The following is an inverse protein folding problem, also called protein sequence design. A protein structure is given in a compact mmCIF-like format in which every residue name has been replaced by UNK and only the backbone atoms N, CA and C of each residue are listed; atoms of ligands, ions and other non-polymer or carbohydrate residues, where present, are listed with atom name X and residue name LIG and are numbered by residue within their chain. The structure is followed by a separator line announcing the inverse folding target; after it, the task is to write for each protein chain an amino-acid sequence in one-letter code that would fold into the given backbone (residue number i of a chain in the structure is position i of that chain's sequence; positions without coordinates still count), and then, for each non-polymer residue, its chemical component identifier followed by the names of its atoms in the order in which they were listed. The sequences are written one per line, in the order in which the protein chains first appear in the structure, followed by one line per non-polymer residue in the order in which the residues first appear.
data_IF_736468737248
#
_entry.id   IF_736468737248
#
_cell.length_a   1.000
_cell.length_b   1.000
_cell.length_c   1.000
_cell.angle_alpha   90.00
_cell.angle_beta   90.00
_cell.angle_gamma   90.00
#
_symmetry.space_group_name_H-M   'P 1'
#
loop_
_entity.id
_entity.type
_entity.pdbx_description
1 polymer ?
#
# COMPACT_ATOMS: atom_id res chain seq x y z
N UNK A 1 16.57 -9.70 96.07
CA UNK A 1 15.33 -9.71 96.11
C UNK A 1 14.46 -9.18 95.01
N UNK A 2 13.69 -10.11 94.08
CA UNK A 2 12.78 -9.22 93.45
C UNK A 2 13.07 -8.53 92.68
N UNK A 3 13.10 -8.80 91.09
CA UNK A 3 12.17 -8.62 90.23
C UNK A 3 10.64 -8.20 90.03
N UNK A 4 9.78 -7.84 89.08
CA UNK A 4 9.76 -8.07 87.82
C UNK A 4 9.31 -6.59 86.66
N UNK A 5 9.60 -6.55 85.60
CA UNK A 5 8.40 -6.49 84.86
C UNK A 5 6.95 -6.49 84.21
N UNK A 6 6.37 -5.04 84.09
CA UNK A 6 5.10 -5.28 83.64
C UNK A 6 4.40 -4.51 82.36
N UNK A 7 4.42 -4.30 81.65
CA UNK A 7 3.32 -4.20 80.38
C UNK A 7 2.53 -3.17 80.65
N UNK A 8 1.47 -2.24 79.60
CA UNK A 8 1.28 -2.91 78.48
C UNK A 8 0.38 -1.49 77.49
N UNK A 9 0.78 -2.01 76.10
CA UNK A 9 -0.11 -1.48 74.99
C UNK A 9 -0.05 -0.33 74.47
N UNK A 10 0.09 0.08 73.15
CA UNK A 10 -0.59 0.38 71.86
C UNK A 10 -0.54 0.49 70.86
N UNK A 11 -1.42 0.46 69.85
CA UNK A 11 -0.99 0.09 68.25
C UNK A 11 -0.76 1.58 67.53
N UNK A 12 0.17 1.76 66.81
CA UNK A 12 -0.20 2.17 65.24
C UNK A 12 0.52 2.27 64.61
N UNK A 13 0.11 1.02 63.04
CA UNK A 13 0.80 0.72 61.89
C UNK A 13 0.50 2.11 61.20
N UNK A 14 1.72 2.44 60.78
CA UNK A 14 1.89 3.32 59.23
C UNK A 14 2.93 3.07 58.29
N UNK A 15 3.00 2.26 57.19
CA UNK A 15 4.29 2.49 56.49
C UNK A 15 4.00 3.81 55.67
N UNK A 16 4.89 4.25 55.51
CA UNK A 16 5.26 5.53 54.20
C UNK A 16 5.92 5.27 52.79
N UNK A 17 4.64 4.70 52.25
CA UNK A 17 5.16 4.10 50.39
C UNK A 17 5.68 5.61 50.48
N UNK A 18 6.74 5.81 49.29
CA UNK A 18 6.94 7.11 48.55
C UNK A 18 6.40 6.85 46.68
N UNK A 19 5.32 6.85 46.33
CA UNK A 19 4.87 6.56 44.83
C UNK A 19 5.45 7.07 44.32
N UNK A 20 6.20 5.93 42.96
CA UNK A 20 6.82 6.34 42.12
C UNK A 20 5.33 6.96 40.86
N UNK A 21 5.64 8.17 40.31
CA UNK A 21 4.38 8.88 39.61
C UNK A 21 4.83 8.55 38.36
N UNK A 22 3.67 8.14 37.78
CA UNK A 22 3.99 7.85 36.04
C UNK A 22 3.80 9.26 35.46
N UNK A 23 4.39 9.65 34.96
CA UNK A 23 3.58 11.02 33.75
C UNK A 23 2.80 10.34 32.77
N UNK A 24 1.80 10.42 32.83
CA UNK A 24 0.56 10.20 31.99
C UNK A 24 0.67 11.19 30.94
N UNK A 25 1.55 10.67 29.71
CA UNK A 25 1.32 11.62 28.85
C UNK A 25 0.38 11.33 27.60
N UNK A 26 -0.32 12.49 28.21
CA UNK A 26 -1.92 12.49 27.60
C UNK A 26 -1.73 12.78 26.46
N UNK A 27 -2.05 12.19 25.11
CA UNK A 27 -2.16 12.34 23.89
C UNK A 27 -3.05 13.38 23.33
N UNK A 28 -2.68 14.32 22.79
CA UNK A 28 -3.66 15.28 22.48
C UNK A 28 -4.51 14.68 21.38
N UNK A 29 -5.69 14.34 21.80
CA UNK A 29 -6.75 14.02 20.47
C UNK A 29 -7.33 14.99 19.69
N UNK A 30 -6.73 14.94 18.75
CA UNK A 30 -7.08 16.52 17.28
C UNK A 30 -8.62 16.00 17.35
N UNK A 31 -9.73 17.10 17.68
CA UNK A 31 -10.72 17.22 17.34
C UNK A 31 -11.03 16.49 15.91
N UNK A 32 -11.53 15.99 15.23
CA UNK A 32 -11.76 15.66 14.10
C UNK A 32 -12.54 16.27 13.77
N UNK A 33 -11.66 16.75 12.43
CA UNK A 33 -11.64 17.83 11.59
C UNK A 33 -13.44 17.82 10.63
N UNK A 34 -14.52 18.14 11.05
CA UNK A 34 -16.11 18.14 10.66
C UNK A 34 -15.90 18.90 8.66
N UNK A 35 -16.04 18.25 7.71
CA UNK A 35 -16.14 17.74 6.78
C UNK A 35 -17.30 17.90 6.11
N UNK A 36 -17.53 18.35 5.37
CA UNK A 36 -18.79 18.08 4.32
C UNK A 36 -18.53 16.68 3.55
N UNK A 37 -17.96 16.84 3.16
CA UNK A 37 -17.03 15.81 1.99
C UNK A 37 -17.28 14.43 2.35
N UNK A 38 -17.84 13.31 1.36
CA UNK A 38 -18.35 11.93 1.62
C UNK A 38 -16.50 11.16 1.92
N UNK A 39 -16.47 10.17 2.19
CA UNK A 39 -15.76 9.77 3.87
C UNK A 39 -14.19 10.02 3.12
N UNK A 40 -13.58 10.69 2.15
CA UNK A 40 -11.97 11.42 2.14
C UNK A 40 -11.94 12.73 3.11
N UNK A 41 -12.61 12.67 3.87
CA UNK A 41 -12.13 13.53 5.34
C UNK A 41 -10.47 13.17 5.71
N UNK A 42 -9.90 14.12 5.20
CA UNK A 42 -8.25 13.88 5.95
C UNK A 42 -8.22 14.23 7.55
N UNK A 43 -8.25 12.95 8.74
CA UNK A 43 -8.12 13.14 9.85
C UNK A 43 -6.91 13.32 10.49
N UNK A 44 -5.46 12.87 9.42
CA UNK A 44 -4.28 13.19 9.53
C UNK A 44 -3.81 14.29 9.32
N UNK A 45 -2.49 14.54 9.52
CA UNK A 45 -2.01 15.98 8.77
C UNK A 45 -1.12 16.07 7.59
N UNK A 46 -1.02 16.72 7.42
CA UNK A 46 -0.89 16.38 5.61
C UNK A 46 1.18 15.72 6.04
N UNK A 47 1.88 16.36 7.01
CA UNK A 47 3.27 15.62 6.75
C UNK A 47 3.05 14.32 7.42
N UNK A 48 2.44 13.54 7.83
CA UNK A 48 2.12 12.42 8.33
C UNK A 48 1.94 11.57 7.35
N UNK A 49 0.65 12.23 6.49
CA UNK A 49 0.59 11.29 5.06
C UNK A 49 1.25 11.55 4.30
N UNK A 50 1.84 12.29 3.84
CA UNK A 50 3.41 12.70 2.83
C UNK A 50 4.94 11.42 3.20
N UNK A 51 4.50 11.74 4.90
CA UNK A 51 5.75 10.82 5.72
C UNK A 51 5.51 8.62 5.31
N UNK A 52 4.08 8.71 5.17
CA UNK A 52 3.73 7.03 5.58
C UNK A 52 3.56 6.76 3.92
N UNK A 53 2.85 7.81 2.69
CA UNK A 53 3.05 7.73 1.40
C UNK A 53 4.34 7.41 0.81
N UNK A 54 5.02 8.14 1.63
CA UNK A 54 6.88 8.33 0.37
C UNK A 54 7.32 6.89 0.89
N UNK A 55 7.15 6.30 2.62
CA UNK A 55 7.54 5.33 2.68
C UNK A 55 7.12 4.17 1.95
N UNK A 56 5.43 4.17 1.80
CA UNK A 56 4.77 2.95 0.88
C UNK A 56 4.91 2.94 -0.82
N UNK A 57 6.03 4.19 -1.10
CA UNK A 57 6.16 3.93 -2.49
C UNK A 57 7.30 2.96 -3.19
N UNK A 58 8.11 2.74 -2.40
CA UNK A 58 9.13 1.50 -3.32
C UNK A 58 8.33 0.42 -3.18
N UNK A 59 7.50 -0.46 -2.04
CA UNK A 59 6.60 -1.18 -2.20
C UNK A 59 5.59 -1.62 -3.81
N UNK A 60 4.94 -0.30 -3.21
CA UNK A 60 3.95 -0.56 -4.47
C UNK A 60 4.92 -0.12 -5.86
N UNK A 61 5.64 0.75 -6.49
CA UNK A 61 6.67 0.46 -7.45
C UNK A 61 6.86 -1.28 -7.88
N UNK A 62 7.66 -1.76 -6.58
CA UNK A 62 7.71 -3.26 -7.01
C UNK A 62 6.53 -4.18 -6.93
N UNK A 63 5.74 -3.51 -6.78
CA UNK A 63 4.51 -4.69 -7.00
C UNK A 63 4.05 -4.06 -8.51
N UNK A 64 4.12 -2.69 -8.68
CA UNK A 64 3.29 -2.49 -9.97
C UNK A 64 4.65 -2.74 -11.71
N UNK A 65 5.51 -2.51 -10.68
CA UNK A 65 6.72 -3.04 -12.26
C UNK A 65 6.47 -4.18 -12.34
N UNK A 66 6.32 -5.19 -11.23
CA UNK A 66 5.90 -6.98 -11.83
C UNK A 66 4.73 -7.44 -12.28
N UNK A 67 4.03 -6.33 -12.19
CA UNK A 67 2.93 -6.65 -13.15
C UNK A 67 2.94 -6.26 -14.39
N UNK A 68 3.84 -5.13 -14.62
CA UNK A 68 4.46 -4.83 -15.55
C UNK A 68 5.25 -6.16 -16.29
N UNK A 69 6.02 -6.58 -15.56
CA UNK A 69 7.40 -7.65 -15.99
C UNK A 69 6.26 -8.83 -16.81
N UNK A 70 5.26 -9.13 -16.12
CA UNK A 70 4.36 -9.98 -16.09
C UNK A 70 3.75 -10.00 -17.95
N UNK A 71 3.33 -8.85 -17.94
CA UNK A 71 2.43 -8.21 -19.14
C UNK A 71 3.24 -7.84 -20.13
N UNK A 72 4.02 -7.39 -20.13
CA UNK A 72 4.89 -6.82 -21.05
C UNK A 72 6.42 -7.10 -21.28
N UNK A 73 7.71 -6.92 -22.42
CA UNK A 73 8.77 -6.76 -22.27
C UNK A 73 9.43 -5.56 -22.19
N UNK A 74 9.94 -5.34 -21.07
CA UNK A 74 10.53 -4.15 -20.87
C UNK A 74 11.84 -4.11 -21.35
N UNK A 75 12.46 -4.81 -22.40
CA UNK A 75 14.22 -4.22 -22.85
C UNK A 75 13.94 -2.74 -24.11
N UNK A 76 15.10 -2.20 -23.58
CA UNK A 76 15.47 -1.33 -24.72
C UNK A 76 15.81 -1.85 -25.56
N UNK A 77 15.00 -2.03 -26.57
CA UNK A 77 15.45 -2.15 -28.18
C UNK A 77 14.43 -1.24 -29.01
N UNK A 78 15.71 0.03 -29.42
CA UNK A 78 15.18 0.99 -30.26
C UNK A 78 15.42 0.30 -31.87
N UNK A 79 14.09 1.39 -32.32
CA UNK A 79 13.78 0.76 -33.92
C UNK A 79 15.01 1.53 -34.59
N UNK A 80 15.84 0.98 -35.44
CA UNK A 80 16.84 1.40 -36.29
C UNK A 80 15.98 2.41 -37.26
N UNK A 81 16.49 3.94 -37.71
CA UNK A 81 15.93 4.81 -38.35
C UNK A 81 14.32 5.56 -38.39
N UNK A 82 13.99 4.87 -36.67
CA UNK A 82 12.41 5.48 -36.71
C UNK A 82 12.62 5.98 -35.41
N UNK A 83 12.24 7.61 -35.43
CA UNK A 83 12.07 8.44 -34.29
C UNK A 83 10.83 8.88 -34.21
N UNK A 84 10.83 9.10 -32.50
CA UNK A 84 9.71 10.59 -32.68
C UNK A 84 10.09 11.78 -33.09
N UNK A 85 8.99 12.78 -33.44
CA UNK A 85 9.28 14.39 -33.11
C UNK A 85 10.18 14.57 -32.40
N UNK A 86 11.45 15.56 -32.24
CA UNK A 86 12.55 16.00 -31.33
C UNK A 86 13.35 14.62 -30.80
N UNK A 87 13.37 13.29 -32.26
CA UNK A 87 14.31 13.26 -31.79
C UNK A 87 14.42 11.52 -31.60
N UNK A 88 13.63 11.48 -30.19
CA UNK A 88 13.25 10.14 -29.63
C UNK A 88 13.33 8.52 -30.36
N UNK A 89 14.16 7.54 -29.87
CA UNK A 89 13.79 6.97 -30.93
C UNK A 89 12.61 5.57 -30.43
N UNK A 90 12.47 4.93 -31.77
CA UNK A 90 10.81 4.22 -31.33
C UNK A 90 11.44 2.78 -30.95
N UNK A 91 10.41 2.28 -29.97
CA UNK A 91 10.68 1.16 -29.48
C UNK A 91 10.57 -0.56 -30.84
N UNK A 92 11.48 -0.92 -30.89
CA UNK A 92 10.68 -2.07 -31.88
C UNK A 92 10.08 -3.03 -31.77
N UNK A 93 9.54 -3.97 -32.55
CA UNK A 93 8.43 -5.10 -32.01
C UNK A 93 7.33 -4.96 -30.80
N UNK A 94 6.83 -6.32 -30.85
CA UNK A 94 5.62 -6.45 -30.33
C UNK A 94 6.14 -6.45 -28.59
N UNK A 95 5.34 -5.71 -27.99
CA UNK A 95 5.94 -5.76 -26.25
C UNK A 95 4.83 -6.97 -25.72
N UNK A 96 3.43 -7.39 -25.62
CA UNK A 96 2.94 -7.87 -25.14
C UNK A 96 3.35 -9.55 -25.17
N UNK A 97 3.73 -9.75 -23.61
CA UNK A 97 3.62 -11.12 -23.68
C UNK A 97 3.08 -12.10 -23.84
N UNK A 98 2.65 -13.11 -24.49
CA UNK A 98 1.78 -14.22 -24.43
C UNK A 98 1.82 -15.04 -23.45
N UNK A 99 0.34 -16.13 -22.78
CA UNK A 99 0.80 -16.95 -22.07
C UNK A 99 1.54 -18.07 -22.63
N UNK A 100 1.98 -18.52 -21.81
CA UNK A 100 3.23 -19.88 -21.58
C UNK A 100 2.98 -20.65 -22.50
N UNK A 101 3.34 -21.37 -23.83
CA UNK A 101 3.28 -22.53 -24.47
C UNK A 101 2.16 -22.05 -25.87
N UNK A 102 2.07 -20.53 -26.08
CA UNK A 102 1.00 -19.85 -26.59
C UNK A 102 2.06 -18.95 -27.88
N UNK A 103 1.98 -19.21 -29.15
CA UNK A 103 2.34 -18.45 -30.42
C UNK A 103 1.30 -17.21 -31.14
N UNK A 104 1.70 -16.17 -31.68
CA UNK A 104 0.74 -15.24 -32.36
C UNK A 104 -0.04 -16.07 -33.16
N UNK A 105 0.68 -17.13 -34.22
CA UNK A 105 0.47 -17.96 -35.05
C UNK A 105 -0.62 -18.98 -34.84
N UNK A 106 -0.67 -19.62 -33.42
CA UNK A 106 -1.62 -20.73 -32.91
C UNK A 106 -3.00 -19.44 -32.49
N UNK A 107 -2.60 -18.31 -31.84
CA UNK A 107 -3.86 -17.55 -31.38
C UNK A 107 -4.76 -17.08 -32.85
N UNK A 108 -4.14 -16.17 -33.81
CA UNK A 108 -4.60 -16.20 -35.23
C UNK A 108 -5.26 -17.59 -35.71
N UNK A 109 -5.04 -18.80 -35.63
CA UNK A 109 -6.37 -19.65 -35.50
C UNK A 109 -7.17 -19.99 -35.10
N UNK A 110 -7.48 -19.55 -33.49
CA UNK A 110 -8.75 -19.44 -32.62
C UNK A 110 -9.64 -18.45 -32.89
N UNK A 111 -11.09 -19.14 -32.68
CA UNK A 111 -11.71 -17.89 -32.68
C UNK A 111 -11.50 -17.28 -31.21
N UNK A 112 -12.72 -16.43 -31.26
CA UNK A 112 -12.70 -15.36 -30.14
C UNK A 112 -13.07 -16.03 -28.93
N UNK A 113 -14.16 -16.86 -29.30
CA UNK A 113 -14.43 -17.78 -28.16
C UNK A 113 -13.66 -18.69 -27.39
N UNK A 114 -13.00 -19.19 -28.57
CA UNK A 114 -12.03 -20.19 -28.03
C UNK A 114 -10.55 -19.76 -27.42
N UNK A 115 -10.41 -18.54 -27.75
CA UNK A 115 -9.23 -18.27 -26.74
C UNK A 115 -9.74 -17.72 -25.05
N UNK A 116 -11.14 -17.52 -25.74
CA UNK A 116 -11.81 -16.92 -24.17
C UNK A 116 -12.11 -18.03 -23.76
N UNK A 117 -12.63 -19.17 -24.38
CA UNK A 117 -12.35 -20.30 -23.04
C UNK A 117 -11.19 -20.49 -22.58
N UNK A 118 -10.71 -21.12 -23.47
CA UNK A 118 -9.05 -21.61 -23.31
C UNK A 118 -8.03 -20.25 -22.54
N UNK A 119 -8.63 -19.21 -21.93
CA UNK A 119 -8.03 -17.91 -21.55
C UNK A 119 -6.54 -17.68 -21.81
N UNK A 120 -6.20 -17.46 -23.09
CA UNK A 120 -4.89 -17.76 -24.02
C UNK A 120 -5.24 -16.07 -24.32
N UNK A 121 -6.25 -15.21 -23.66
CA UNK A 121 -5.82 -13.88 -24.06
C UNK A 121 -4.83 -13.18 -23.88
N UNK A 122 -3.65 -12.51 -24.44
CA UNK A 122 -2.68 -11.68 -23.45
C UNK A 122 -3.10 -10.50 -22.50
N UNK A 123 -2.41 -10.79 -21.42
CA UNK A 123 -2.63 -10.01 -20.56
C UNK A 123 -1.94 -8.82 -20.60
N UNK A 124 -1.20 -8.59 -21.36
CA UNK A 124 -1.03 -6.72 -21.53
C UNK A 124 -1.83 -6.33 -22.55
N UNK A 125 -3.26 -6.89 -22.93
CA UNK A 125 -4.24 -5.98 -23.55
C UNK A 125 -5.52 -5.66 -22.27
N UNK A 126 -5.23 -6.27 -21.13
CA UNK A 126 -6.02 -6.26 -19.97
C UNK A 126 -5.70 -4.72 -19.59
N UNK A 127 -6.75 -3.87 -18.81
CA UNK A 127 -6.84 -2.95 -18.60
C UNK A 127 -5.78 -2.73 -17.34
N UNK A 128 -4.80 -1.84 -17.38
CA UNK A 128 -3.98 -1.68 -16.52
C UNK A 128 -4.33 -0.60 -15.05
N UNK A 129 -3.87 -2.04 -14.12
CA UNK A 129 -4.99 -1.18 -12.86
C UNK A 129 -4.10 -0.32 -12.22
N UNK A 130 -5.09 0.67 -11.44
CA UNK A 130 -3.79 2.17 -10.72
C UNK A 130 -2.80 1.47 -9.50
N UNK A 131 -1.57 1.74 -10.03
CA UNK A 131 -0.50 1.37 -9.11
C UNK A 131 -1.13 1.19 -7.67
N UNK A 132 -1.45 2.41 -6.73
CA UNK A 132 -1.94 2.89 -5.71
C UNK A 132 -3.54 2.89 -5.62
N UNK A 133 -4.35 2.56 -5.59
CA UNK A 133 -5.80 2.32 -5.93
C UNK A 133 -6.50 2.94 -4.33
N UNK A 134 -6.02 2.67 -3.52
CA UNK A 134 -6.66 2.88 -1.92
C UNK A 134 -6.42 4.63 -1.98
N UNK A 135 -5.63 5.30 -2.72
CA UNK A 135 -5.61 6.58 -2.54
C UNK A 135 -5.64 7.37 -3.93
N UNK A 136 -5.97 6.54 -4.96
CA UNK A 136 -6.73 7.21 -6.11
C UNK A 136 -8.14 6.87 -6.03
N UNK A 137 -8.69 7.89 -5.87
CA UNK A 137 -10.40 8.12 -5.51
C UNK A 137 -11.33 7.39 -6.62
N UNK A 138 -11.57 6.48 -6.07
CA UNK A 138 -13.14 5.43 -6.93
C UNK A 138 -14.35 6.29 -6.41
N UNK A 139 -14.84 6.73 -7.97
CA UNK A 139 -16.16 7.49 -7.21
C UNK A 139 -17.37 6.41 -7.85
N UNK A 140 -17.73 5.81 -6.56
CA UNK A 140 -18.84 4.51 -6.67
C UNK A 140 -20.39 5.96 -6.92
N UNK A 141 -21.09 5.71 -7.89
CA UNK A 141 -22.29 5.92 -8.21
C UNK A 141 -23.51 5.64 -7.27
N UNK A 142 -24.60 6.81 -7.01
CA UNK A 142 -25.12 6.23 -5.67
C UNK A 142 -26.42 5.66 -6.71
N UNK A 143 -27.22 4.44 -6.54
CA UNK A 143 -27.90 3.82 -7.16
C UNK A 143 -29.52 3.93 -6.26
#
# INVERSE_FOLDING_TARGET
MKTPAWTRHALWVMPLALGLQSAVVAGDEQPSKTSSYSPVVINEDFATIMKRMTANKPSIEQAHKTLLEQRYDLSDRPAKGASMTRGKPLQEGIRVKLPAGTSWEELARLSPEEIRKQGLFPGGFLPLPHPNHAEGGMVFPKF
#
